data_IF_633833215101
#
_entry.id   IF_633833215101
#
_cell.length_a   1.000
_cell.length_b   1.000
_cell.length_c   1.000
_cell.angle_alpha   90.00
_cell.angle_beta   90.00
_cell.angle_gamma   90.00
#
_symmetry.space_group_name_H-M   'P 1'
#
loop_
_entity.id
_entity.type
_entity.pdbx_description
1 polymer ?
#
# COMPACT_ATOMS: atom_id res chain seq x y z
N UNK A 1 -12.06 14.30 19.67
CA UNK A 1 -11.72 12.93 20.35
C UNK A 1 -11.21 11.55 20.12
N UNK A 2 -9.94 11.53 20.75
CA UNK A 2 -9.82 9.82 19.75
C UNK A 2 -10.07 8.99 20.75
N UNK A 3 -10.56 7.92 20.06
CA UNK A 3 -11.23 6.73 20.18
C UNK A 3 -10.34 5.83 20.66
N UNK A 4 -10.33 4.95 21.96
CA UNK A 4 -9.68 4.32 22.11
C UNK A 4 -10.19 3.41 23.28
N UNK A 5 -10.60 2.18 23.26
CA UNK A 5 -10.66 1.26 24.14
C UNK A 5 -12.07 1.31 24.78
N UNK A 6 -13.40 2.08 23.71
CA UNK A 6 -14.33 2.41 23.95
C UNK A 6 -14.88 3.61 24.90
N UNK A 7 -13.53 4.47 24.90
CA UNK A 7 -13.49 5.57 25.32
C UNK A 7 -12.76 6.74 24.39
N UNK A 8 -13.05 7.80 25.16
CA UNK A 8 -12.72 8.99 24.19
C UNK A 8 -11.43 9.78 24.95
N UNK A 9 -10.45 9.89 24.19
CA UNK A 9 -8.96 10.81 24.76
C UNK A 9 -8.61 12.12 24.27
N UNK A 10 -8.32 12.98 24.68
CA UNK A 10 -7.21 14.10 24.54
C UNK A 10 -6.03 13.60 23.96
N UNK A 11 -5.16 14.21 23.53
CA UNK A 11 -3.63 13.94 23.72
C UNK A 11 -3.25 13.49 25.04
N UNK A 12 -3.64 14.41 26.22
CA UNK A 12 -2.72 15.08 27.43
C UNK A 12 -3.42 14.00 27.91
N UNK A 13 -4.44 12.98 28.37
CA UNK A 13 -5.49 12.58 28.49
C UNK A 13 -4.50 10.74 28.28
N UNK A 14 -4.39 10.68 26.85
CA UNK A 14 -4.04 9.51 26.46
C UNK A 14 -1.88 9.35 27.01
N UNK A 15 -1.29 10.55 26.87
CA UNK A 15 -0.28 10.39 27.15
C UNK A 15 -0.05 10.61 28.90
N UNK A 16 -0.85 10.55 29.46
CA UNK A 16 -1.23 10.00 31.20
C UNK A 16 -1.31 8.33 31.00
N UNK A 17 -1.96 7.94 30.03
CA UNK A 17 -2.25 6.48 30.43
C UNK A 17 -1.16 5.34 29.76
N UNK A 18 0.11 5.76 28.49
CA UNK A 18 0.57 5.14 28.30
C UNK A 18 1.58 5.82 28.35
N UNK A 19 2.68 4.96 28.21
CA UNK A 19 4.18 5.78 28.15
C UNK A 19 4.53 5.87 26.57
N UNK A 20 4.13 5.25 25.79
CA UNK A 20 4.32 5.37 24.54
C UNK A 20 2.87 4.85 23.41
N UNK A 21 2.76 6.39 22.75
CA UNK A 21 1.34 5.80 22.30
C UNK A 21 1.30 4.70 21.06
N UNK A 22 2.26 4.59 20.74
CA UNK A 22 2.37 3.54 20.10
C UNK A 22 1.96 2.16 20.28
N UNK A 23 1.87 2.25 21.50
CA UNK A 23 0.84 1.14 22.35
C UNK A 23 -0.71 1.41 22.54
N UNK A 24 -1.16 1.83 21.27
CA UNK A 24 -2.29 2.33 21.23
C UNK A 24 -3.19 2.74 19.68
N UNK A 25 -1.77 3.09 19.15
CA UNK A 25 -2.38 2.85 17.42
C UNK A 25 -1.06 3.44 16.87
N UNK A 26 -1.42 3.87 16.26
CA UNK A 26 -0.20 4.97 15.20
C UNK A 26 0.30 4.20 13.53
N UNK A 27 1.27 4.48 13.02
CA UNK A 27 1.43 4.15 11.85
C UNK A 27 3.56 3.69 12.50
N UNK A 28 4.31 2.61 11.72
CA UNK A 28 5.15 1.94 11.56
C UNK A 28 6.06 1.40 10.28
N UNK A 29 7.19 1.47 10.35
CA UNK A 29 7.21 1.31 9.13
C UNK A 29 7.95 -0.71 9.37
N UNK A 30 8.28 -1.62 8.82
CA UNK A 30 8.32 -2.75 8.79
C UNK A 30 8.63 -3.29 6.99
N UNK A 31 9.73 -4.62 7.63
CA UNK A 31 9.97 -5.19 5.98
C UNK A 31 9.30 -6.56 5.91
N UNK A 32 8.55 -7.12 5.67
CA UNK A 32 8.48 -8.67 5.43
C UNK A 32 9.46 -9.21 4.97
N UNK A 33 9.75 -10.75 5.76
CA UNK A 33 10.84 -11.05 5.51
C UNK A 33 10.46 -12.25 4.92
N UNK A 34 9.71 -12.86 4.37
CA UNK A 34 9.43 -14.42 4.09
C UNK A 34 8.65 -14.42 2.24
N UNK A 35 9.12 -15.58 1.99
CA UNK A 35 8.97 -16.05 0.54
C UNK A 35 8.93 -14.98 -0.24
N UNK A 36 7.41 -14.40 -1.40
CA UNK A 36 7.38 -13.84 -2.37
C UNK A 36 7.51 -12.29 -2.00
N UNK A 37 7.42 -12.26 -0.38
CA UNK A 37 6.82 -11.03 0.12
C UNK A 37 8.24 -10.47 0.85
N UNK A 38 9.06 -11.06 0.77
CA UNK A 38 10.43 -10.87 1.23
C UNK A 38 11.39 -10.15 0.69
N UNK A 39 11.13 -8.75 1.30
CA UNK A 39 12.06 -7.07 0.82
C UNK A 39 10.88 -6.27 1.12
N UNK A 40 9.68 -6.19 0.87
CA UNK A 40 8.57 -5.48 0.54
C UNK A 40 8.77 -4.64 1.90
N UNK A 41 8.84 -3.53 1.76
CA UNK A 41 8.43 -2.42 2.85
C UNK A 41 6.96 -2.11 3.03
N UNK A 42 6.67 -2.05 3.92
CA UNK A 42 5.26 -1.91 4.48
C UNK A 42 5.20 -0.83 5.78
N UNK A 43 4.15 0.05 5.51
CA UNK A 43 3.61 0.43 6.80
C UNK A 43 2.29 -0.08 7.09
N UNK A 44 2.50 -0.30 8.74
CA UNK A 44 1.07 -0.59 9.49
C UNK A 44 0.94 0.45 10.04
N UNK A 45 -0.56 0.41 9.73
CA UNK A 45 -1.61 1.51 10.59
C UNK A 45 -2.46 0.68 11.28
N UNK A 46 -2.50 1.03 12.73
CA UNK A 46 -3.31 1.13 13.60
C UNK A 46 -4.56 2.07 14.01
N UNK A 47 -5.37 2.29 14.07
CA UNK A 47 -6.03 3.67 14.53
C UNK A 47 -6.32 3.75 16.39
N UNK A 48 -6.39 2.29 16.70
CA UNK A 48 -6.70 2.37 17.67
C UNK A 48 -8.29 2.00 18.57
N UNK A 49 -9.19 2.42 17.25
CA UNK A 49 -10.31 2.23 17.33
C UNK A 49 -10.87 0.92 16.67
N UNK A 50 -10.02 0.06 16.09
CA UNK A 50 -10.20 -0.95 15.90
C UNK A 50 -10.05 -1.11 14.11
N UNK A 51 -9.93 -0.21 13.50
CA UNK A 51 -9.12 -0.14 11.86
C UNK A 51 -7.63 -0.60 11.64
N UNK A 52 -7.31 -1.59 10.92
CA UNK A 52 -5.57 -1.89 11.07
C UNK A 52 -5.61 -2.08 9.45
N UNK A 53 -4.83 -1.67 8.99
CA UNK A 53 -4.47 -1.96 7.69
C UNK A 53 -2.48 -1.25 7.26
N UNK A 54 -2.28 -1.98 6.16
CA UNK A 54 -0.57 -1.89 5.76
C UNK A 54 -1.14 -1.45 4.44
N UNK A 55 -0.10 -0.34 4.53
CA UNK A 55 0.07 0.56 2.94
C UNK A 55 1.38 -0.11 2.94
N UNK A 56 1.73 -1.19 1.39
CA UNK A 56 2.75 -1.44 0.61
C UNK A 56 3.44 -0.59 0.20
N UNK A 57 4.29 0.04 0.56
CA UNK A 57 5.53 1.23 0.24
C UNK A 57 6.10 0.59 -0.97
N UNK A 58 6.46 -0.87 -1.47
CA UNK A 58 7.11 -1.08 -2.97
C UNK A 58 5.99 -2.14 -3.71
N UNK A 59 5.19 -1.50 -4.03
CA UNK A 59 3.83 -1.98 -4.71
C UNK A 59 2.46 -0.82 -4.89
N UNK A 60 3.37 0.29 -5.37
CA UNK A 60 2.47 1.94 -5.40
C UNK A 60 2.07 2.27 -4.08
N UNK A 61 2.29 2.41 -2.63
CA UNK A 61 1.46 2.51 -1.77
C UNK A 61 0.34 2.29 -1.68
N UNK A 62 -0.15 0.74 -2.26
CA UNK A 62 -1.37 0.11 -1.97
C UNK A 62 -1.91 -0.50 -1.11
N UNK A 63 -3.28 -0.56 -0.68
CA UNK A 63 -3.44 -1.30 0.67
C UNK A 63 -3.68 -2.35 0.81
N UNK A 64 -2.46 -3.21 1.76
CA UNK A 64 -2.88 -5.07 1.27
C UNK A 64 -3.92 -5.26 2.49
N UNK A 65 -3.07 -5.96 3.40
CA UNK A 65 -4.50 -6.72 4.80
C UNK A 65 -4.76 -5.42 5.37
N UNK A 66 -6.43 -5.43 5.21
CA UNK A 66 -7.18 -4.82 6.30
C UNK A 66 -8.27 -5.08 6.70
N UNK A 67 -8.46 -4.93 8.30
CA UNK A 67 -9.07 -5.36 9.15
C UNK A 67 -9.97 -4.55 10.01
N UNK A 68 -11.14 -4.70 10.41
CA UNK A 68 -11.80 -3.80 11.76
C UNK A 68 -11.83 -4.92 12.71
N UNK A 69 -11.75 -4.72 14.11
CA UNK A 69 -11.54 -5.17 15.19
C UNK A 69 -11.60 -6.69 15.08
N UNK A 70 -10.69 -7.42 14.46
CA UNK A 70 -10.37 -7.97 13.66
C UNK A 70 -10.48 -9.21 12.81
N UNK A 71 -11.31 -8.43 12.37
CA UNK A 71 -12.26 -8.68 10.70
C UNK A 71 -11.74 -8.64 9.32
N UNK A 72 -11.13 -9.38 8.68
CA UNK A 72 -10.77 -8.72 7.94
C UNK A 72 -11.41 -8.83 6.77
N UNK A 73 -11.90 -7.71 5.51
CA UNK A 73 -12.11 -7.07 4.73
C UNK A 73 -11.35 -6.75 3.01
N UNK A 74 -9.96 -6.67 3.43
CA UNK A 74 -9.11 -6.70 2.41
C UNK A 74 -9.12 -8.32 1.50
N UNK A 75 -8.85 -8.52 0.30
CA UNK A 75 -8.43 -9.57 -0.12
C UNK A 75 -6.81 -9.90 -0.21
N UNK A 76 -6.57 -10.97 0.23
CA UNK A 76 -5.55 -11.69 0.00
C UNK A 76 -5.18 -13.07 -0.62
N UNK A 77 -4.54 -13.05 -1.80
CA UNK A 77 -4.57 -14.11 -2.67
C UNK A 77 -3.78 -15.15 -2.30
N UNK A 78 -3.76 -16.11 -2.52
CA UNK A 78 -2.54 -17.33 -2.27
C UNK A 78 -1.45 -16.81 -3.08
N UNK A 79 -0.92 -15.96 -4.04
CA UNK A 79 0.31 -15.17 -4.63
C UNK A 79 0.79 -14.85 -3.39
N UNK A 80 -0.13 -13.92 -2.30
CA UNK A 80 0.59 -13.06 -0.68
C UNK A 80 1.30 -11.63 -1.92
N UNK A 81 1.78 -10.77 -1.24
CA UNK A 81 1.78 -9.82 -1.85
C UNK A 81 3.66 -10.03 -2.57
N UNK A 82 3.45 -10.17 -3.79
CA UNK A 82 4.83 -10.67 -4.51
C UNK A 82 5.98 -9.14 -4.55
N UNK A 83 6.88 -9.77 -4.09
CA UNK A 83 8.32 -8.46 -3.84
C UNK A 83 7.94 -8.20 -5.38
N UNK A 84 7.80 -6.61 -6.41
CA UNK A 84 8.60 -6.10 -7.85
C UNK A 84 9.61 -6.46 -8.22
N UNK A 85 10.36 -6.82 -8.23
CA UNK A 85 12.06 -7.84 -8.34
C UNK A 85 11.88 -9.07 -8.46
N UNK A 86 10.55 -9.61 -8.66
CA UNK A 86 9.93 -11.13 -8.96
C UNK A 86 8.87 -11.26 -10.03
N UNK A 87 8.51 -10.29 -10.32
CA UNK A 87 7.33 -10.14 -11.32
C UNK A 87 7.90 -9.25 -12.65
N UNK A 88 7.91 -10.52 -14.01
CA UNK A 88 8.21 -9.99 -14.97
C UNK A 88 7.06 -9.52 -16.28
N UNK A 89 7.04 -8.19 -16.23
CA UNK A 89 6.07 -7.59 -16.87
C UNK A 89 5.36 -8.35 -18.08
N UNK A 90 6.56 -8.79 -18.94
CA UNK A 90 6.09 -9.28 -20.23
C UNK A 90 6.00 -11.01 -20.76
N UNK A 91 5.90 -11.73 -18.77
CA UNK A 91 5.56 -13.06 -18.94
C UNK A 91 4.11 -13.05 -18.84
N UNK A 92 3.86 -14.47 -19.15
CA UNK A 92 2.54 -15.33 -20.01
C UNK A 92 1.86 -14.12 -20.52
N UNK A 93 2.61 -13.59 -21.75
CA UNK A 93 1.92 -12.56 -22.54
C UNK A 93 1.35 -11.23 -22.11
N UNK A 94 1.71 -10.77 -20.69
CA UNK A 94 1.25 -9.51 -20.13
C UNK A 94 0.41 -9.98 -18.85
N UNK A 95 0.02 -11.34 -18.50
CA UNK A 95 -1.11 -12.00 -18.14
C UNK A 95 -0.26 -12.42 -16.15
N UNK A 96 1.22 -12.09 -17.03
CA UNK A 96 1.88 -12.32 -14.71
C UNK A 96 1.61 -11.55 -13.89
N UNK A 97 0.68 -10.10 -14.54
CA UNK A 97 0.59 -9.31 -13.14
C UNK A 97 -0.94 -10.46 -12.43
N UNK A 98 -1.16 -11.08 -13.00
CA UNK A 98 -1.91 -12.15 -11.81
C UNK A 98 -1.39 -13.01 -10.82
N UNK A 99 0.07 -12.95 -11.03
CA UNK A 99 0.70 -13.58 -10.02
C UNK A 99 1.33 -12.68 -8.77
N UNK A 100 0.88 -11.48 -8.78
CA UNK A 100 1.11 -10.57 -7.96
C UNK A 100 -0.53 -10.05 -7.62
N UNK A 101 -1.79 -10.04 -7.86
CA UNK A 101 -2.73 -9.77 -7.82
C UNK A 101 -3.08 -9.86 -6.24
N UNK A 102 -2.86 -9.36 -5.38
CA UNK A 102 -3.41 -8.89 -4.04
C UNK A 102 -3.83 -8.02 -3.38
N UNK A 103 -4.44 -7.61 -2.09
CA UNK A 103 -4.43 -6.50 -1.34
C UNK A 103 -5.96 -5.76 -1.81
N UNK A 104 -6.43 -5.31 -0.16
CA UNK A 104 -7.79 -4.39 -0.78
C UNK A 104 -7.93 -3.46 -1.87
N UNK A 105 -6.66 -2.96 -2.12
CA UNK A 105 -6.74 -2.16 -3.57
C UNK A 105 -5.20 -2.71 -4.58
N UNK A 106 -5.29 -2.74 -5.70
CA UNK A 106 -4.51 -2.82 -6.70
C UNK A 106 -4.58 -1.61 -7.83
N UNK A 107 -3.72 -0.91 -7.96
CA UNK A 107 -3.83 0.35 -8.33
C UNK A 107 -3.43 -0.35 -10.28
N UNK A 108 -4.42 -0.02 -11.06
CA UNK A 108 -3.92 -0.63 -12.33
C UNK A 108 -4.06 0.81 -13.42
N UNK A 109 -3.00 1.36 -13.50
CA UNK A 109 -2.20 2.33 -14.34
C UNK A 109 -0.91 2.70 -14.44
N UNK A 110 -0.74 3.69 -14.49
CA UNK A 110 -1.16 4.62 -14.78
C UNK A 110 -0.68 4.81 -16.54
N UNK A 111 0.39 4.23 -16.97
CA UNK A 111 0.05 4.60 -18.72
C UNK A 111 -0.82 3.51 -19.19
N UNK A 112 -1.31 2.42 -18.53
CA UNK A 112 -2.13 1.64 -19.27
C UNK A 112 -3.31 0.70 -18.20
N UNK A 113 -4.30 0.88 -18.59
CA UNK A 113 -5.25 -0.12 -17.53
C UNK A 113 -6.02 -1.17 -18.95
N UNK A 114 -6.83 -2.19 -17.63
CA UNK A 114 -7.64 -3.41 -18.29
C UNK A 114 -6.52 -3.97 -19.08
N UNK A 115 -6.82 -4.66 -19.99
CA UNK A 115 -6.18 -5.72 -20.77
C UNK A 115 -5.54 -5.81 -21.46
N UNK A 116 -4.67 -6.23 -22.36
CA UNK A 116 -3.40 -6.39 -22.86
C UNK A 116 -3.10 -5.74 -24.48
N UNK A 117 -2.76 -4.42 -24.50
CA UNK A 117 -2.89 -3.60 -25.93
C UNK A 117 -1.67 -3.06 -26.41
N UNK A 118 -1.65 -3.36 -27.41
CA UNK A 118 -0.38 -2.62 -28.57
C UNK A 118 -1.05 -1.05 -28.76
N UNK A 119 -0.63 0.08 -28.63
CA UNK A 119 -0.79 1.32 -28.28
C UNK A 119 -0.25 2.18 -29.38
N UNK A 120 -0.42 3.22 -29.83
CA UNK A 120 0.95 4.11 -30.68
C UNK A 120 1.69 4.69 -29.15
N UNK A 121 3.01 5.12 -29.40
CA UNK A 121 3.80 5.33 -28.97
C UNK A 121 4.34 7.14 -29.05
N UNK A 122 3.62 7.57 -30.36
CA UNK A 122 4.06 8.54 -30.98
C UNK A 122 4.17 9.57 -29.70
N UNK A 123 3.83 9.49 -28.66
CA UNK A 123 3.59 11.09 -27.56
C UNK A 123 4.59 10.86 -26.80
N UNK A 124 6.06 9.99 -27.15
CA UNK A 124 7.18 9.83 -26.02
C UNK A 124 7.97 10.57 -27.43
N UNK A 125 7.68 10.91 -28.00
CA UNK A 125 8.28 11.70 -29.35
C UNK A 125 9.75 10.74 -29.55
N UNK A 126 10.15 9.84 -29.52
CA UNK A 126 11.05 9.08 -30.02
C UNK A 126 11.23 7.47 -31.54
N UNK A 127 11.36 8.51 -32.70
CA UNK A 127 11.34 8.15 -33.90
C UNK A 127 11.66 6.15 -33.83
N UNK A 128 12.30 5.78 -33.06
CA UNK A 128 12.19 4.19 -32.90
C UNK A 128 11.15 3.63 -32.43
N UNK A 129 10.50 4.14 -31.22
CA UNK A 129 9.39 3.14 -30.74
C UNK A 129 8.18 4.26 -31.00
N UNK A 130 7.54 3.40 -32.43
CA UNK A 130 6.05 3.64 -32.68
C UNK A 130 5.46 3.10 -32.23
N UNK A 131 5.40 2.26 -31.27
CA UNK A 131 4.02 1.41 -30.61
C UNK A 131 4.64 0.92 -29.29
N UNK A 132 3.59 1.00 -28.26
CA UNK A 132 3.99 0.46 -27.27
C UNK A 132 3.32 -0.75 -26.78
N UNK A 133 3.54 -1.97 -26.78
CA UNK A 133 2.41 -3.04 -26.04
C UNK A 133 2.47 -3.47 -24.38
N UNK A 134 1.25 -2.79 -23.81
CA UNK A 134 0.61 -2.96 -22.55
C UNK A 134 0.38 -4.55 -21.90
N UNK A 135 0.85 -4.80 -21.38
CA UNK A 135 0.67 -5.92 -20.31
C UNK A 135 -1.18 -5.67 -19.26
N UNK A 136 -1.35 -6.32 -18.80
CA UNK A 136 -2.78 -6.82 -17.73
C UNK A 136 -2.59 -5.15 -16.72
N UNK A 137 -3.17 -4.33 -16.73
CA UNK A 137 -3.40 -3.24 -15.32
C UNK A 137 -2.30 -2.64 -15.37
N UNK A 138 -1.16 -2.43 -16.42
CA UNK A 138 0.05 -1.66 -16.49
C UNK A 138 1.10 -2.19 -15.66
N UNK A 139 2.20 -1.27 -15.31
CA UNK A 139 2.94 -1.38 -14.19
C UNK A 139 2.91 -0.90 -13.13
N UNK A 140 2.31 0.28 -12.48
CA UNK A 140 1.95 0.74 -11.42
C UNK A 140 1.80 -0.27 -9.64
N UNK A 141 1.08 -1.10 -10.18
CA UNK A 141 1.15 -1.92 -8.90
C UNK A 141 2.31 -2.87 -8.34
N UNK A 142 3.74 -3.35 -9.25
CA UNK A 142 5.02 -3.94 -9.15
C UNK A 142 5.64 -2.52 -9.22
N UNK A 143 5.81 -1.52 -8.65
CA UNK A 143 6.79 -0.45 -8.76
C UNK A 143 7.28 0.17 -7.61
N UNK A 144 7.85 -0.08 -6.72
CA UNK A 144 8.01 0.41 -5.46
C UNK A 144 7.95 2.22 -5.36
N UNK A 145 7.45 2.34 -4.09
CA UNK A 145 7.48 3.78 -4.50
C UNK A 145 8.38 4.53 -3.54
N UNK A 146 8.77 5.87 -4.03
CA UNK A 146 9.85 6.55 -3.07
C UNK A 146 9.26 7.23 -1.80
N UNK A 147 9.17 6.76 -0.46
CA UNK A 147 8.53 7.27 0.28
C UNK A 147 9.22 7.96 1.27
N UNK A 148 8.19 9.41 0.73
CA UNK A 148 8.93 10.74 1.53
C UNK A 148 8.23 11.15 2.88
N UNK A 149 7.73 10.18 3.60
CA UNK A 149 7.14 10.44 4.86
C UNK A 149 6.31 9.57 5.27
N UNK A 150 5.90 9.20 7.01
CA UNK A 150 4.92 8.86 8.00
C UNK A 150 5.03 9.41 8.92
N UNK A 151 3.74 9.07 9.91
CA UNK A 151 3.91 9.38 11.00
C UNK A 151 2.31 9.95 11.54
N UNK A 152 2.55 10.52 13.16
CA UNK A 152 0.87 10.78 13.44
C UNK A 152 1.48 12.60 13.67
N UNK A 153 0.14 13.33 13.03
CA UNK A 153 0.14 14.31 13.46
C UNK A 153 -0.84 14.25 14.06
N UNK A 154 -1.30 15.40 15.57
CA UNK A 154 -2.11 16.00 16.50
C UNK A 154 -2.39 17.14 15.16
N UNK A 155 -3.86 17.05 14.44
CA UNK A 155 -4.19 18.48 14.20
C UNK A 155 -4.91 19.23 15.36
N UNK A 156 -5.39 18.66 16.24
CA UNK A 156 -6.11 19.78 17.41
C UNK A 156 -6.06 18.73 18.73
N UNK A 157 -6.24 19.35 19.86
CA UNK A 157 -6.11 18.25 20.97
C UNK A 157 -6.42 17.24 21.16
N UNK A 158 -7.58 17.15 20.47
CA UNK A 158 -8.44 15.94 20.26
C UNK A 158 -8.78 15.22 19.36
N UNK A 159 -7.83 15.72 17.78
CA UNK A 159 -7.90 14.73 16.57
C UNK A 159 -6.14 14.42 16.43
N UNK A 160 -5.81 13.18 16.00
CA UNK A 160 -4.70 13.06 15.39
C UNK A 160 -4.98 12.25 14.18
N UNK A 161 -4.02 12.66 13.40
CA UNK A 161 -4.21 12.17 11.50
C UNK A 161 -2.84 10.89 11.45
N UNK A 162 -3.05 10.31 11.14
CA UNK A 162 -2.45 9.03 10.76
C UNK A 162 -1.79 9.63 9.45
N UNK A 163 -0.67 9.71 8.84
CA UNK A 163 -0.54 9.57 7.27
C UNK A 163 0.84 8.84 7.15
N UNK A 164 0.75 8.78 5.22
CA UNK A 164 1.76 8.18 5.34
C UNK A 164 1.69 9.27 3.22
N UNK A 165 3.03 9.55 2.90
CA UNK A 165 3.63 9.99 1.68
C UNK A 165 4.45 9.44 0.55
N UNK A 166 4.27 9.04 -0.30
CA UNK A 166 5.80 8.95 -1.04
C UNK A 166 4.87 9.02 -2.91
N UNK A 167 6.09 8.93 -3.83
CA UNK A 167 5.55 9.47 -4.95
C UNK A 167 6.19 8.10 -5.73
#
# INVERSE_FOLDING_TARGET
>A
MVAAYGRDFDRTALARHAGDLSALGGVRSVILQDGAERGIRALEFRTGSGLAFDVLVDRAMDIGPAEHAGRSFGWRSATGFRHPGLHEYSDEGGLSWLRSFSGLIATAGLDHTLFTAEVDASQYHYSYRKTVWNGLHGRVANIPARLTGYGEEWATSDRCVLWAEGE
#
